data_IF_258644586644
#
_entry.id   IF_258644586644
#
_cell.length_a   1.000
_cell.length_b   1.000
_cell.length_c   1.000
_cell.angle_alpha   90.00
_cell.angle_beta   90.00
_cell.angle_gamma   90.00
#
_symmetry.space_group_name_H-M   'P 1'
#
loop_
_entity.id
_entity.type
_entity.pdbx_description
1 polymer ?
#
# COMPACT_ATOMS: atom_id res chain seq x y z
N UNK A 1 -15.14 57.88 -5.87
CA UNK A 1 -15.12 56.80 -5.54
C UNK A 1 -14.16 55.90 -5.17
N UNK A 2 -14.26 55.07 -3.96
CA UNK A 2 -12.29 54.46 -3.88
C UNK A 2 -13.28 52.70 -3.62
N UNK A 3 -12.60 51.99 -4.54
CA UNK A 3 -12.86 50.98 -4.66
C UNK A 3 -11.67 50.43 -4.10
N UNK A 4 -12.04 49.56 -2.94
CA UNK A 4 -11.50 49.05 -1.71
C UNK A 4 -11.65 47.32 -2.71
N UNK A 5 -9.81 46.93 -2.42
CA UNK A 5 -9.80 45.90 -2.91
C UNK A 5 -9.95 44.83 -1.49
N UNK A 6 -10.59 44.20 -1.35
CA UNK A 6 -10.28 42.90 -0.56
C UNK A 6 -9.75 41.87 -1.27
N UNK A 7 -8.39 41.81 -0.68
CA UNK A 7 -7.67 40.37 -0.27
C UNK A 7 -7.98 39.79 0.51
N UNK A 8 -9.23 38.42 0.10
CA UNK A 8 -8.87 37.76 0.92
C UNK A 8 -7.94 36.25 1.16
N UNK A 9 -7.43 36.43 2.20
CA UNK A 9 -6.16 35.20 2.37
C UNK A 9 -6.46 33.65 2.76
N UNK A 10 -7.06 33.19 2.25
CA UNK A 10 -7.71 31.58 2.12
C UNK A 10 -6.43 30.78 2.51
N UNK A 11 -5.99 31.21 3.80
CA UNK A 11 -4.68 30.07 4.31
C UNK A 11 -5.55 28.41 4.43
N UNK A 12 -4.82 28.04 3.56
CA UNK A 12 -5.37 26.17 3.52
C UNK A 12 -4.09 25.74 4.27
N UNK A 13 -4.37 25.08 5.34
CA UNK A 13 -4.41 24.26 6.04
C UNK A 13 -4.11 22.94 5.32
N UNK A 14 -3.43 22.41 4.41
CA UNK A 14 -3.14 21.19 4.33
C UNK A 14 -2.81 20.52 5.07
N UNK A 15 -3.18 19.82 5.85
CA UNK A 15 -2.06 18.81 6.67
C UNK A 15 -1.49 17.53 5.37
N UNK A 16 -0.83 17.86 6.03
CA UNK A 16 0.48 16.64 5.02
C UNK A 16 0.26 15.28 5.64
N UNK A 17 -0.50 14.13 4.44
CA UNK A 17 -0.43 12.64 4.94
C UNK A 17 1.03 12.50 4.10
N UNK A 18 2.22 11.96 4.97
CA UNK A 18 3.02 10.98 5.04
C UNK A 18 1.89 9.30 5.06
N UNK A 19 2.17 8.46 3.96
CA UNK A 19 2.96 7.29 4.12
C UNK A 19 2.44 6.27 3.71
N UNK A 20 3.26 5.40 2.95
CA UNK A 20 2.98 3.86 3.34
C UNK A 20 3.67 3.44 4.39
N UNK A 21 3.57 2.52 5.40
CA UNK A 21 1.88 1.89 5.77
C UNK A 21 0.77 2.74 6.12
N UNK A 22 -0.03 2.23 5.86
CA UNK A 22 -1.73 2.76 5.57
C UNK A 22 -1.60 3.21 6.91
N UNK A 23 -1.91 5.15 6.80
CA UNK A 23 -1.85 5.87 8.17
C UNK A 23 -3.52 6.53 8.20
N UNK A 24 -4.36 6.46 9.33
CA UNK A 24 -5.59 7.02 9.52
C UNK A 24 -6.45 6.81 8.76
N UNK A 25 -6.61 5.20 8.31
CA UNK A 25 -7.54 4.62 7.49
C UNK A 25 -9.25 4.77 8.18
N UNK A 26 -10.09 5.62 7.71
CA UNK A 26 -11.15 5.60 8.37
C UNK A 26 -12.11 4.27 8.49
N UNK A 27 -12.11 4.07 9.68
CA UNK A 27 -13.38 2.90 9.78
C UNK A 27 -14.68 3.18 10.44
N UNK A 28 -15.52 3.45 9.60
CA UNK A 28 -16.62 4.00 9.97
C UNK A 28 -17.84 2.63 11.07
N UNK A 29 -17.93 2.68 12.12
CA UNK A 29 -18.41 1.96 13.21
C UNK A 29 -19.38 2.17 14.19
N UNK A 30 -20.22 1.45 14.45
CA UNK A 30 -21.13 2.00 15.74
C UNK A 30 -20.91 1.55 16.89
N UNK A 31 -20.71 2.06 18.24
CA UNK A 31 -20.46 0.53 19.41
C UNK A 31 -21.99 0.17 19.48
N UNK A 32 -21.96 -1.02 20.57
CA UNK A 32 -23.21 -1.39 20.80
C UNK A 32 -24.31 -0.97 20.87
N UNK A 33 -24.50 0.21 21.32
CA UNK A 33 -25.76 0.69 21.77
C UNK A 33 -25.87 2.08 21.03
N UNK A 34 -25.51 1.95 19.38
CA UNK A 34 -25.92 2.48 18.09
C UNK A 34 -25.20 3.98 18.08
N UNK A 35 -24.31 3.94 18.85
CA UNK A 35 -23.73 5.66 18.83
C UNK A 35 -22.26 5.14 17.49
N UNK A 36 -22.52 6.36 16.78
CA UNK A 36 -21.33 5.99 15.95
C UNK A 36 -20.31 7.20 16.76
N UNK A 37 -18.78 6.04 15.96
CA UNK A 37 -17.64 6.87 16.57
C UNK A 37 -16.36 7.11 15.88
N UNK A 38 -15.71 7.83 15.50
CA UNK A 38 -14.59 8.15 14.53
C UNK A 38 -13.53 7.66 15.21
N UNK A 39 -13.27 6.49 14.20
CA UNK A 39 -11.54 5.80 14.75
C UNK A 39 -11.01 5.87 13.53
N UNK A 40 -9.80 5.58 13.35
CA UNK A 40 -8.75 4.99 12.22
C UNK A 40 -8.00 4.18 12.37
N UNK A 41 -7.64 2.81 11.57
CA UNK A 41 -7.00 1.77 11.61
C UNK A 41 -5.19 2.33 10.79
N UNK A 42 -3.74 1.99 11.38
CA UNK A 42 -3.00 2.37 10.61
C UNK A 42 -2.12 1.19 11.14
N UNK A 43 -1.03 0.59 10.20
CA UNK A 43 -0.13 -0.55 9.88
C UNK A 43 -0.15 -0.92 8.41
N UNK A 44 0.82 -1.80 8.50
CA UNK A 44 0.85 -2.52 7.29
C UNK A 44 0.21 -4.11 7.23
N UNK A 45 0.39 -4.65 6.36
CA UNK A 45 0.02 -6.01 5.86
C UNK A 45 0.35 -7.32 7.14
N UNK A 46 1.29 -6.97 8.26
CA UNK A 46 1.85 -7.97 8.92
C UNK A 46 1.52 -7.27 10.67
N UNK A 47 1.32 -6.08 10.68
CA UNK A 47 0.92 -5.41 11.79
C UNK A 47 0.21 -3.90 11.50
N UNK A 48 -1.11 -4.46 11.82
CA UNK A 48 -2.18 -3.08 12.00
C UNK A 48 -2.72 -2.58 13.62
N UNK A 49 -3.51 -1.72 14.18
CA UNK A 49 -3.96 -1.49 15.08
C UNK A 49 -4.86 -0.20 14.94
N UNK A 50 -5.85 -0.21 16.07
CA UNK A 50 -7.09 0.93 16.01
C UNK A 50 -6.79 1.85 16.37
N UNK A 51 -6.92 3.11 16.19
CA UNK A 51 -6.61 4.38 17.63
C UNK A 51 -7.59 5.72 16.96
N UNK A 52 -7.72 6.65 17.56
CA UNK A 52 -8.34 7.66 17.60
C UNK A 52 -7.51 8.86 16.94
N UNK A 53 -7.76 9.69 16.40
CA UNK A 53 -7.45 11.11 16.16
C UNK A 53 -6.05 11.67 16.89
N UNK A 54 -5.65 11.25 18.10
CA UNK A 54 -5.09 11.84 19.23
C UNK A 54 -4.15 10.25 19.82
N UNK A 55 -3.86 9.52 18.11
CA UNK A 55 -2.66 8.13 18.80
C UNK A 55 -3.65 7.90 20.18
N UNK A 56 -4.97 7.57 20.90
CA UNK A 56 -4.60 6.53 21.60
C UNK A 56 -5.10 5.01 20.97
N UNK A 57 -5.07 3.89 21.49
CA UNK A 57 -5.10 2.85 20.84
C UNK A 57 -6.52 2.67 20.96
N UNK A 58 -7.23 2.01 20.69
CA UNK A 58 -8.33 1.29 20.40
C UNK A 58 -8.68 -0.47 20.65
N UNK A 59 -9.19 -0.99 21.25
CA UNK A 59 -9.50 -2.40 21.27
C UNK A 59 -11.05 -2.64 21.43
N UNK A 60 -11.82 -3.88 20.99
CA UNK A 60 -12.61 -4.42 21.46
C UNK A 60 -12.81 -5.32 23.20
N UNK A 61 -13.29 -4.50 23.71
CA UNK A 61 -13.90 -5.98 24.99
C UNK A 61 -14.70 -6.80 24.64
N UNK A 62 -15.09 -7.86 25.93
CA UNK A 62 -15.50 -8.86 25.99
C UNK A 62 -16.83 -8.30 25.84
N UNK A 63 -17.63 -7.16 25.68
CA UNK A 63 -18.88 -6.74 25.44
C UNK A 63 -19.02 -6.23 23.88
N UNK A 64 -18.32 -6.40 23.30
CA UNK A 64 -18.20 -5.73 21.98
C UNK A 64 -18.21 -4.28 21.84
N UNK A 65 -17.77 -3.68 22.88
CA UNK A 65 -17.62 -2.24 22.86
C UNK A 65 -15.77 -1.81 22.14
N UNK A 66 -15.96 -0.78 21.42
CA UNK A 66 -14.63 -0.31 21.46
C UNK A 66 -13.97 0.88 22.64
N UNK A 67 -13.11 -0.12 23.35
CA UNK A 67 -12.33 1.02 24.80
C UNK A 67 -11.59 1.31 24.26
N UNK A 68 -10.65 2.26 24.70
CA UNK A 68 -8.99 2.52 24.88
C UNK A 68 -8.64 1.58 25.29
N UNK A 69 -7.44 1.21 24.71
CA UNK A 69 -6.29 0.03 25.30
C UNK A 69 -5.89 0.54 26.38
N UNK A 70 -5.15 0.13 27.17
CA UNK A 70 -3.60 -0.40 28.30
C UNK A 70 -3.00 -1.11 28.04
N UNK A 71 -1.73 -0.91 28.34
CA UNK A 71 -0.71 -1.59 27.88
C UNK A 71 -0.37 -2.95 28.74
N UNK A 72 -0.40 -4.10 28.63
CA UNK A 72 -0.19 -5.11 28.84
C UNK A 72 0.70 -5.99 28.48
N UNK A 73 2.01 -6.33 29.17
CA UNK A 73 3.00 -6.47 29.27
C UNK A 73 3.55 -6.42 27.94
N UNK A 74 3.72 -7.62 26.80
CA UNK A 74 4.46 -6.99 25.76
C UNK A 74 2.92 -6.94 24.66
N UNK A 75 1.85 -7.04 25.28
CA UNK A 75 0.16 -6.71 24.04
C UNK A 75 -0.32 -5.94 24.73
N UNK A 76 -1.30 -5.34 24.41
CA UNK A 76 -2.52 -4.44 24.78
C UNK A 76 -3.96 -4.85 25.40
N UNK A 77 -4.29 -4.48 26.42
CA UNK A 77 -5.45 -5.33 26.99
C UNK A 77 -6.55 -3.52 26.92
N UNK A 78 -8.15 -4.27 26.80
CA UNK A 78 -9.05 -3.26 26.72
C UNK A 78 -8.91 -2.84 28.08
N UNK A 79 -9.39 -1.67 28.05
CA UNK A 79 -9.70 -0.90 29.93
C UNK A 79 -11.36 -0.74 29.95
N UNK A 80 -11.77 -0.29 31.11
CA UNK A 80 -13.22 0.36 31.03
C UNK A 80 -13.38 2.01 30.35
N UNK A 81 -12.71 2.36 29.57
CA UNK A 81 -12.61 3.78 29.28
C UNK A 81 -13.68 3.62 27.34
N UNK A 82 -15.06 3.88 27.47
CA UNK A 82 -15.56 3.95 25.95
C UNK A 82 -15.38 4.94 24.95
N UNK A 83 -14.88 4.38 24.20
CA UNK A 83 -15.03 5.30 22.48
C UNK A 83 -15.94 6.59 22.52
N UNK A 84 -15.95 7.61 22.39
CA UNK A 84 -16.96 8.33 21.88
C UNK A 84 -17.97 8.67 23.37
N UNK A 85 -17.44 8.18 24.44
CA UNK A 85 -18.32 8.69 26.05
C UNK A 85 -17.27 9.04 26.56
N UNK A 86 -15.99 8.27 27.14
CA UNK A 86 -14.84 9.15 28.01
C UNK A 86 -14.09 9.33 27.39
N UNK A 87 -13.24 10.71 28.31
CA UNK A 87 -11.82 11.28 27.56
C UNK A 87 -10.74 10.80 28.07
N UNK A 88 -10.03 10.28 27.07
CA UNK A 88 -8.61 9.99 27.49
C UNK A 88 -7.59 10.09 27.55
N UNK A 89 -7.67 11.75 27.38
CA UNK A 89 -6.64 12.78 28.00
C UNK A 89 -7.29 12.87 29.45
N UNK A 90 -7.68 12.75 30.23
CA UNK A 90 -8.10 12.84 31.54
C UNK A 90 -7.85 11.56 32.55
N UNK A 91 -7.52 10.77 31.88
CA UNK A 91 -7.15 9.28 32.16
C UNK A 91 -5.39 9.07 31.90
N UNK A 92 -4.64 8.15 33.38
CA UNK A 92 -3.32 8.03 33.00
C UNK A 92 -2.65 7.03 31.89
N UNK A 93 -3.61 7.37 30.58
CA UNK A 93 -3.17 5.84 29.45
C UNK A 93 -2.00 7.10 28.59
N UNK A 94 -1.43 6.31 28.52
CA UNK A 94 0.02 6.68 27.04
C UNK A 94 -0.76 6.63 25.61
N UNK A 95 -0.15 7.40 24.95
CA UNK A 95 -0.35 7.60 23.66
C UNK A 95 0.10 6.56 23.15
N UNK A 96 -0.01 5.90 21.51
CA UNK A 96 0.98 4.94 20.77
C UNK A 96 1.11 3.59 21.36
N UNK A 97 0.42 3.27 22.71
CA UNK A 97 0.67 2.15 23.01
C UNK A 97 0.48 0.76 22.37
N UNK A 98 1.11 0.08 22.14
CA UNK A 98 1.22 -1.05 20.63
C UNK A 98 1.42 -2.45 21.09
N UNK A 99 1.86 -3.36 20.04
CA UNK A 99 2.74 -4.53 20.61
C UNK A 99 3.94 -4.12 20.90
N UNK A 100 4.93 -5.17 21.44
CA UNK A 100 6.62 -4.90 21.66
C UNK A 100 7.15 -5.24 20.14
N UNK A 101 7.96 -4.63 20.09
CA UNK A 101 9.12 -4.67 19.19
C UNK A 101 9.25 -6.21 18.61
N UNK A 102 9.38 -6.70 20.14
CA UNK A 102 9.55 -8.24 19.86
C UNK A 102 8.22 -9.19 19.18
N UNK A 103 7.31 -8.81 19.94
CA UNK A 103 6.00 -9.85 19.17
C UNK A 103 5.80 -9.08 17.79
N UNK A 104 6.09 -7.81 17.24
CA UNK A 104 6.11 -7.17 16.10
C UNK A 104 7.27 -8.12 14.89
N UNK A 105 8.17 -8.02 15.37
CA UNK A 105 9.47 -8.78 14.67
C UNK A 105 9.10 -10.13 14.44
N UNK A 106 8.16 -11.06 15.93
CA UNK A 106 7.86 -12.27 15.36
C UNK A 106 6.87 -12.43 14.21
N UNK A 107 6.35 -11.85 14.15
CA UNK A 107 4.91 -11.67 13.10
C UNK A 107 5.78 -11.12 11.82
N UNK A 108 6.46 -10.36 11.68
CA UNK A 108 7.16 -10.53 10.24
C UNK A 108 8.65 -11.63 9.99
N UNK A 109 8.60 -11.57 10.87
CA UNK A 109 9.73 -13.65 10.50
C UNK A 109 8.81 -14.03 10.01
N UNK A 110 7.44 -14.19 10.70
CA UNK A 110 6.41 -15.52 10.37
C UNK A 110 6.08 -15.26 8.74
N UNK A 111 5.56 -13.96 8.51
CA UNK A 111 5.15 -13.74 7.51
C UNK A 111 6.50 -13.39 6.24
N UNK A 112 7.80 -13.82 6.58
CA UNK A 112 8.82 -13.84 5.64
C UNK A 112 8.30 -14.00 4.12
N UNK A 113 7.90 -14.99 3.60
CA UNK A 113 7.47 -15.49 2.74
C UNK A 113 6.67 -14.52 1.74
N UNK A 114 5.75 -13.48 2.24
CA UNK A 114 5.41 -12.67 1.78
C UNK A 114 6.05 -11.39 0.76
N UNK A 115 7.34 -11.47 1.57
CA UNK A 115 8.45 -10.66 0.64
C UNK A 115 9.28 -10.85 -0.04
N UNK A 116 8.72 -12.41 -0.47
CA UNK A 116 9.79 -12.92 -1.63
C UNK A 116 9.32 -12.15 -2.86
N UNK A 117 9.78 -11.57 -3.35
CA UNK A 117 10.01 -10.79 -4.92
C UNK A 117 10.59 -11.53 -5.85
N UNK A 118 11.57 -12.37 -6.14
CA UNK A 118 12.47 -13.55 -6.60
C UNK A 118 11.89 -13.73 -7.89
N UNK A 119 10.26 -14.27 -7.58
CA UNK A 119 9.34 -15.07 -8.52
C UNK A 119 8.52 -14.08 -8.57
N UNK A 120 8.45 -12.91 -9.15
CA UNK A 120 7.72 -12.36 -9.60
C UNK A 120 7.61 -12.33 -11.21
N UNK A 121 7.10 -12.83 -11.74
CA UNK A 121 6.93 -13.30 -12.74
C UNK A 121 5.62 -12.52 -13.92
N UNK A 122 6.00 -11.29 -14.47
CA UNK A 122 4.65 -10.58 -14.81
C UNK A 122 5.16 -9.68 -15.97
N UNK A 123 4.95 -9.87 -17.14
CA UNK A 123 5.58 -8.88 -18.38
C UNK A 123 5.59 -7.40 -18.15
N UNK A 124 7.05 -6.94 -18.03
CA UNK A 124 7.23 -5.38 -17.83
C UNK A 124 6.82 -4.81 -19.02
N UNK A 125 6.30 -4.88 -20.37
CA UNK A 125 6.38 -4.50 -21.39
C UNK A 125 5.00 -4.76 -22.54
N UNK A 126 4.31 -3.74 -22.66
CA UNK A 126 3.30 -3.80 -23.58
C UNK A 126 2.34 -4.08 -22.95
N UNK A 127 1.05 -5.12 -23.37
CA UNK A 127 -0.13 -5.05 -22.22
C UNK A 127 0.16 -5.93 -21.46
N UNK A 128 -0.47 -5.35 -20.70
CA UNK A 128 -0.51 -6.27 -19.20
C UNK A 128 -2.21 -6.43 -18.89
N UNK A 129 -2.84 -7.83 -18.71
CA UNK A 129 -4.04 -7.89 -17.99
C UNK A 129 -4.22 -8.34 -16.99
N UNK A 130 -4.75 -6.97 -16.16
CA UNK A 130 -4.79 -7.84 -14.72
C UNK A 130 -6.26 -8.02 -14.32
N UNK A 131 -6.37 -9.51 -14.07
CA UNK A 131 -7.96 -9.76 -13.19
C UNK A 131 -8.67 -9.33 -12.06
N UNK A 132 -9.39 -8.68 -11.80
CA UNK A 132 -10.11 -8.12 -10.97
C UNK A 132 -11.27 -8.78 -10.30
N UNK A 133 -11.09 -10.00 -9.56
CA UNK A 133 -12.23 -10.59 -8.92
C UNK A 133 -12.94 -10.19 -7.69
N UNK A 134 -13.72 -9.79 -7.65
CA UNK A 134 -14.82 -9.09 -6.55
C UNK A 134 -15.10 -10.60 -5.64
N UNK A 135 -15.13 -10.21 -4.42
CA UNK A 135 -15.70 -11.34 -3.40
C UNK A 135 -16.21 -10.79 -1.82
N UNK A 136 -17.39 -11.63 -1.85
CA UNK A 136 -17.93 -10.75 -0.64
C UNK A 136 -18.46 -12.39 0.38
N UNK A 137 -18.82 -12.07 1.45
CA UNK A 137 -18.87 -13.03 2.38
C UNK A 137 -20.57 -13.48 2.46
N UNK A 138 -20.96 -14.85 3.36
CA UNK A 138 -22.01 -15.03 3.28
C UNK A 138 -23.13 -14.31 4.35
N UNK A 139 -22.34 -13.26 5.09
CA UNK A 139 -23.44 -12.38 5.93
C UNK A 139 -23.10 -10.61 5.32
N UNK A 140 -21.78 -10.62 4.30
CA UNK A 140 -21.53 -9.35 3.56
C UNK A 140 -22.71 -8.39 2.99
N UNK A 141 -23.43 -7.32 3.27
CA UNK A 141 -23.77 -6.48 1.90
C UNK A 141 -23.47 -6.57 0.88
N UNK A 142 -24.36 -6.03 -0.05
CA UNK A 142 -23.55 -5.91 -1.69
C UNK A 142 -22.68 -4.71 -1.44
N UNK A 143 -21.90 -5.00 -2.77
CA UNK A 143 -21.22 -3.18 -2.82
C UNK A 143 -21.52 -1.69 -2.98
N UNK A 144 -21.18 -0.90 -2.02
CA UNK A 144 -21.34 0.32 -1.97
C UNK A 144 -20.94 0.99 -3.38
N UNK A 145 -20.13 1.29 -4.00
CA UNK A 145 -19.55 1.83 -5.48
C UNK A 145 -20.10 0.79 -6.38
N UNK A 146 -20.96 1.45 -7.43
CA UNK A 146 -21.06 1.35 -8.97
C UNK A 146 -19.68 0.87 -9.46
N UNK A 147 -19.92 -0.11 -10.50
CA UNK A 147 -18.49 -0.88 -11.21
C UNK A 147 -17.83 0.16 -11.79
N UNK A 148 -18.55 1.70 -12.33
CA UNK A 148 -18.17 2.51 -12.71
C UNK A 148 -17.16 3.19 -12.20
N UNK A 149 -16.71 3.30 -10.95
CA UNK A 149 -16.39 3.91 -9.66
C UNK A 149 -14.76 2.82 -9.77
N UNK A 150 -14.78 1.71 -9.82
CA UNK A 150 -13.79 0.50 -9.96
C UNK A 150 -13.30 0.79 -11.37
N UNK A 151 -13.93 0.76 -12.33
CA UNK A 151 -13.54 1.05 -13.65
C UNK A 151 -12.44 2.11 -14.02
N UNK A 152 -13.07 3.63 -13.33
CA UNK A 152 -12.58 5.11 -13.35
C UNK A 152 -10.82 4.44 -12.66
N UNK A 153 -11.25 4.15 -11.71
CA UNK A 153 -9.86 3.89 -11.01
C UNK A 153 -8.77 2.74 -11.43
N UNK A 154 -9.16 1.93 -11.64
CA UNK A 154 -8.38 1.23 -12.65
C UNK A 154 -7.99 1.62 -14.05
N UNK A 155 -8.93 1.74 -15.10
CA UNK A 155 -8.83 1.95 -16.20
C UNK A 155 -9.18 2.93 -17.21
N UNK A 156 -9.09 4.08 -16.66
CA UNK A 156 -9.68 5.20 -17.16
C UNK A 156 -8.37 6.16 -18.21
N UNK A 157 -8.20 5.84 -19.04
CA UNK A 157 -6.83 6.45 -19.92
C UNK A 157 -7.42 8.00 -20.09
N UNK A 158 -8.51 8.76 -20.02
CA UNK A 158 -8.15 10.21 -20.24
C UNK A 158 -7.34 10.76 -19.96
N UNK A 159 -7.17 11.67 -20.12
CA UNK A 159 -5.75 12.65 -20.04
C UNK A 159 -5.84 13.10 -18.27
N UNK A 160 -5.02 12.98 -17.80
CA UNK A 160 -4.59 13.75 -16.31
C UNK A 160 -5.80 12.87 -15.05
N UNK A 161 -6.84 11.69 -15.74
CA UNK A 161 -7.55 10.90 -15.03
C UNK A 161 -6.57 10.16 -13.87
N UNK A 162 -6.94 9.81 -12.73
CA UNK A 162 -5.95 9.49 -11.77
C UNK A 162 -6.80 8.09 -11.64
N UNK A 163 -5.58 7.42 -12.63
CA UNK A 163 -6.16 5.55 -12.84
C UNK A 163 -4.46 4.96 -12.58
N UNK A 164 -4.79 3.34 -12.12
CA UNK A 164 -3.86 2.44 -12.15
C UNK A 164 -3.11 2.65 -13.93
N UNK A 165 -3.83 2.77 -14.55
CA UNK A 165 -3.40 2.54 -16.08
C UNK A 165 -2.79 3.89 -16.71
N UNK A 166 -3.28 5.05 -16.39
CA UNK A 166 -2.12 6.27 -16.54
C UNK A 166 -1.67 6.20 -15.62
N UNK A 167 -1.06 6.13 -14.59
CA UNK A 167 -0.09 5.57 -13.46
C UNK A 167 0.91 4.61 -14.53
N UNK A 168 0.91 4.13 -14.83
CA UNK A 168 1.41 2.72 -15.84
C UNK A 168 1.79 3.25 -16.89
N UNK A 169 1.49 3.91 -17.59
CA UNK A 169 1.27 4.65 -18.87
C UNK A 169 2.66 5.93 -18.19
N UNK A 170 2.31 6.81 -17.46
CA UNK A 170 3.26 7.63 -17.41
C UNK A 170 4.70 7.49 -16.49
N UNK A 171 4.63 6.27 -15.87
CA UNK A 171 5.68 5.51 -14.88
C UNK A 171 6.90 5.08 -15.84
N UNK A 172 5.79 3.98 -16.33
CA UNK A 172 6.91 3.45 -17.68
C UNK A 172 7.45 4.26 -18.88
N UNK A 173 7.23 5.12 -19.26
CA UNK A 173 7.18 6.02 -20.45
C UNK A 173 6.29 5.65 -21.55
N UNK A 174 5.06 5.33 -21.25
CA UNK A 174 4.15 4.48 -22.46
C UNK A 174 5.08 3.21 -22.64
N UNK A 175 5.46 2.32 -22.18
CA UNK A 175 6.22 1.34 -22.42
C UNK A 175 5.40 0.02 -21.93
N UNK A 176 4.63 0.60 -21.02
CA UNK A 176 3.39 -0.75 -20.40
C UNK A 176 1.89 -0.07 -20.12
N UNK A 177 1.18 -0.74 -20.68
CA UNK A 177 -0.63 -0.66 -20.48
C UNK A 177 -0.91 -1.32 -19.56
N UNK A 178 -1.57 -1.56 -18.39
CA UNK A 178 -2.36 -2.20 -17.77
C UNK A 178 -4.03 -1.83 -17.79
N UNK A 179 -4.57 -2.84 -18.04
CA UNK A 179 -5.78 -2.96 -18.22
C UNK A 179 -6.33 -4.35 -17.57
N UNK A 180 -7.40 -3.87 -16.94
CA UNK A 180 -8.06 -3.95 -15.82
C UNK A 180 -9.42 -5.24 -16.11
N UNK A 181 -10.08 -6.37 -15.94
CA UNK A 181 -11.21 -7.21 -16.37
C UNK A 181 -11.83 -7.66 -14.89
N UNK A 182 -13.37 -7.13 -15.24
CA UNK A 182 -13.95 -7.20 -13.77
C UNK A 182 -14.29 -8.79 -14.16
N UNK A 183 -14.45 -9.42 -12.57
CA UNK A 183 -14.82 -10.66 -12.70
C UNK A 183 -15.88 -11.05 -11.08
N UNK A 184 -16.49 -11.92 -10.63
CA UNK A 184 -17.71 -12.06 -12.43
C UNK A 184 -18.02 -11.60 -13.18
N UNK A 185 -18.49 -11.84 -14.20
CA UNK A 185 -19.01 -10.62 -15.29
C UNK A 185 -20.38 -9.29 -14.51
N UNK A 186 -20.02 -8.28 -14.60
CA UNK A 186 -21.05 -7.51 -13.97
C UNK A 186 -22.48 -7.39 -14.41
N UNK A 187 -23.11 -7.14 -14.20
CA UNK A 187 -24.69 -6.68 -14.65
C UNK A 187 -24.92 -4.86 -14.64
N UNK A 188 -24.38 -4.85 -16.24
CA UNK A 188 -24.63 -3.21 -16.43
C UNK A 188 -23.36 -2.23 -15.13
N UNK A 189 -24.13 -1.38 -14.11
CA UNK A 189 -22.78 -0.54 -13.74
C UNK A 189 -23.21 -1.39 -12.02
N UNK A 190 -23.59 -2.72 -12.21
CA UNK A 190 -23.73 -3.54 -10.61
C UNK A 190 -22.74 -4.48 -10.96
N UNK A 191 -21.73 -4.73 -9.41
CA UNK A 191 -21.18 -5.57 -9.13
C UNK A 191 -21.84 -6.86 -8.90
N UNK A 192 -21.28 -7.32 -9.88
CA UNK A 192 -21.52 -8.95 -9.18
C UNK A 192 -20.30 -9.40 -8.82
N UNK A 193 -20.09 -10.57 -7.50
CA UNK A 193 -19.51 -11.08 -6.91
C UNK A 193 -19.51 -12.40 -6.31
N UNK A 194 -18.16 -13.13 -6.51
CA UNK A 194 -18.34 -14.80 -5.83
C UNK A 194 -18.57 -14.50 -4.49
N UNK A 195 -19.66 -15.27 -3.99
CA UNK A 195 -20.13 -15.47 -2.53
C UNK A 195 -19.06 -16.18 -1.54
N UNK A 196 -18.78 -16.09 -0.70
CA UNK A 196 -17.92 -17.60 -0.19
C UNK A 196 -18.83 -17.61 1.12
N UNK A 197 -19.12 -19.27 1.37
CA UNK A 197 -19.85 -20.03 2.08
C UNK A 197 -19.71 -19.34 3.50
N UNK A 198 -18.73 -19.15 4.11
CA UNK A 198 -18.63 -18.66 5.25
C UNK A 198 -18.57 -16.86 5.82
N UNK A 199 -19.22 -16.28 7.32
CA UNK A 199 -19.07 -15.14 7.21
C UNK A 199 -17.81 -14.61 7.29
N UNK A 200 -18.18 -13.60 7.20
CA UNK A 200 -17.08 -12.41 7.63
C UNK A 200 -15.98 -12.66 8.64
N UNK A 201 -16.63 -13.13 9.89
CA UNK A 201 -16.01 -13.09 11.25
C UNK A 201 -15.20 -14.50 11.46
N UNK A 202 -15.12 -15.00 10.04
CA UNK A 202 -14.41 -16.43 10.20
C UNK A 202 -13.17 -16.27 9.15
N UNK A 203 -12.94 -15.23 8.52
CA UNK A 203 -11.79 -14.37 7.78
C UNK A 203 -11.26 -13.26 9.48
N UNK A 204 -11.63 -13.28 10.32
CA UNK A 204 -11.20 -12.20 11.87
C UNK A 204 -10.32 -13.14 12.51
N UNK A 205 -9.73 -12.14 13.43
CA UNK A 205 -9.21 -12.67 14.71
C UNK A 205 -10.41 -13.50 15.69
N UNK A 206 -10.30 -14.49 15.94
CA UNK A 206 -11.34 -15.29 17.45
C UNK A 206 -11.19 -14.53 18.55
N UNK A 207 -12.28 -14.30 19.04
CA UNK A 207 -12.24 -13.36 19.97
C UNK A 207 -13.67 -13.95 21.10
N UNK A 208 -14.05 -13.43 22.04
CA UNK A 208 -15.54 -13.86 22.81
C UNK A 208 -16.55 -13.65 21.91
N UNK A 209 -16.75 -12.66 21.39
CA UNK A 209 -17.78 -12.07 20.22
C UNK A 209 -17.66 -12.79 18.94
N UNK A 210 -16.05 -13.16 18.60
CA UNK A 210 -16.01 -13.82 17.02
C UNK A 210 -15.86 -15.51 17.47
N UNK A 211 -15.88 -16.39 17.46
CA UNK A 211 -15.64 -17.92 18.59
C UNK A 211 -15.35 -18.11 16.81
N UNK A 212 -15.77 -18.12 15.99
CA UNK A 212 -15.43 -18.86 14.22
C UNK A 212 -14.32 -18.47 13.82
N UNK A 213 -13.48 -16.87 14.33
CA UNK A 213 -12.66 -16.28 14.16
C UNK A 213 -11.15 -17.28 13.91
N UNK A 214 -10.51 -16.50 13.45
CA UNK A 214 -8.78 -17.66 13.46
C UNK A 214 -8.01 -17.07 14.81
N UNK A 215 -7.01 -18.29 15.10
CA UNK A 215 -6.19 -17.89 16.21
C UNK A 215 -5.18 -17.15 15.50
N UNK A 216 -5.14 -15.64 16.00
CA UNK A 216 -4.18 -14.85 15.41
C UNK A 216 -2.60 -15.08 15.48
N UNK A 217 -2.41 -15.84 16.86
CA UNK A 217 -1.22 -16.42 16.84
C UNK A 217 -0.93 -17.62 16.11
N UNK A 218 -1.97 -18.66 15.46
CA UNK A 218 -1.85 -19.58 14.61
C UNK A 218 -1.70 -19.17 12.93
N UNK A 219 -0.26 -19.22 12.65
CA UNK A 219 -0.14 -18.83 11.09
C UNK A 219 -0.82 -19.22 10.22
N UNK A 220 -0.92 -20.74 10.41
CA UNK A 220 -1.22 -21.93 9.37
C UNK A 220 -3.22 -21.81 9.40
N UNK A 221 -3.62 -21.34 10.08
CA UNK A 221 -5.25 -21.10 10.15
C UNK A 221 -5.15 -19.93 9.70
N UNK A 222 -4.78 -19.12 9.72
CA UNK A 222 -4.79 -17.21 8.57
C UNK A 222 -4.21 -18.05 7.07
N UNK A 223 -3.11 -18.02 6.79
CA UNK A 223 -2.59 -19.13 5.46
C UNK A 223 -4.04 -19.74 4.78
N UNK A 224 -4.37 -21.42 5.32
CA UNK A 224 -5.59 -21.94 5.03
C UNK A 224 -6.70 -21.52 4.18
N UNK A 225 -7.25 -20.25 5.34
CA UNK A 225 -8.43 -19.80 5.11
C UNK A 225 -8.32 -18.85 4.06
N UNK A 226 -7.36 -18.19 4.31
CA UNK A 226 -7.28 -17.05 2.48
C UNK A 226 -6.86 -17.79 1.76
N UNK A 227 -6.22 -18.29 1.84
CA UNK A 227 -5.59 -18.95 0.11
C UNK A 227 -6.44 -19.76 0.02
N UNK A 228 -7.52 -20.56 0.69
CA UNK A 228 -8.89 -21.51 0.25
C UNK A 228 -10.01 -20.26 -0.27
N UNK A 229 -9.91 -19.04 0.10
CA UNK A 229 -11.07 -18.16 -0.11
C UNK A 229 -10.51 -18.00 -1.60
N UNK A 230 -9.02 -17.41 -1.54
CA UNK A 230 -8.86 -17.06 -3.32
C UNK A 230 -8.79 -17.92 -4.37
N UNK A 231 -8.28 -19.34 -4.10
CA UNK A 231 -8.82 -20.21 -4.55
C UNK A 231 -10.33 -20.77 -5.75
N UNK A 232 -10.96 -20.67 -4.34
CA UNK A 232 -12.33 -21.14 -4.87
C UNK A 232 -13.40 -19.74 -5.62
N UNK A 233 -12.25 -18.54 -5.04
CA UNK A 233 -12.80 -17.32 -5.53
C UNK A 233 -12.55 -17.52 -7.20
N UNK A 234 -11.13 -18.00 -7.67
CA UNK A 234 -10.46 -17.72 -8.69
C UNK A 234 -11.01 -19.01 -9.68
N UNK A 235 -11.30 -20.07 -8.82
CA UNK A 235 -12.13 -21.44 -9.66
C UNK A 235 -13.45 -21.21 -10.45
N UNK A 236 -14.27 -20.03 -9.09
CA UNK A 236 -15.57 -19.89 -9.45
C UNK A 236 -15.78 -18.80 -11.07
N UNK A 237 -14.49 -17.95 -11.34
CA UNK A 237 -14.55 -17.18 -12.77
C UNK A 237 -13.95 -17.58 -13.35
N UNK A 238 -13.13 -18.94 -13.41
CA UNK A 238 -12.30 -19.33 -13.97
C UNK A 238 -13.19 -19.84 -15.87
N UNK A 239 -14.12 -20.30 -15.76
CA UNK A 239 -14.87 -20.57 -16.92
C UNK A 239 -15.32 -19.29 -17.48
N UNK A 240 -15.35 -18.57 -16.98
CA UNK A 240 -15.95 -16.75 -17.28
C UNK A 240 -15.13 -16.16 -17.94
N UNK A 241 -14.05 -16.54 -17.95
CA UNK A 241 -12.57 -15.58 -17.97
C UNK A 241 -12.55 -15.61 -19.81
N UNK A 242 -12.90 -14.96 -20.65
CA UNK A 242 -12.69 -15.39 -21.91
C UNK A 242 -11.34 -15.70 -22.99
N UNK A 243 -11.07 -16.56 -23.27
CA UNK A 243 -9.34 -16.52 -24.31
C UNK A 243 -8.94 -15.43 -24.87
N UNK A 244 -9.82 -14.49 -25.10
CA UNK A 244 -9.50 -13.05 -25.39
C UNK A 244 -8.79 -12.43 -25.25
N UNK A 245 -8.54 -12.31 -23.29
CA UNK A 245 -7.90 -12.05 -22.39
C UNK A 245 -6.94 -12.81 -21.96
N UNK A 246 -5.51 -12.46 -22.66
CA UNK A 246 -3.97 -13.15 -22.14
C UNK A 246 -3.74 -13.12 -20.94
N UNK A 247 -3.71 -14.07 -19.95
CA UNK A 247 -3.54 -14.25 -18.27
C UNK A 247 -2.38 -14.21 -18.07
N UNK A 248 -1.01 -14.68 -19.24
CA UNK A 248 0.00 -15.15 -18.81
C UNK A 248 1.19 -14.69 -19.87
N UNK A 249 0.94 -13.35 -20.23
CA UNK A 249 1.71 -12.49 -21.29
C UNK A 249 3.17 -13.17 -21.83
N UNK A 250 3.87 -13.97 -20.19
CA UNK A 250 5.18 -14.46 -20.70
C UNK A 250 5.52 -15.31 -20.98
N UNK A 251 4.65 -16.18 -21.00
CA UNK A 251 3.83 -17.13 -21.28
C UNK A 251 5.09 -18.64 -20.21
N UNK A 252 5.05 -18.37 -19.19
CA UNK A 252 6.10 -18.94 -17.61
C UNK A 252 4.81 -19.76 -16.96
N UNK A 253 3.73 -19.78 -17.05
CA UNK A 253 2.46 -20.72 -16.55
C UNK A 253 2.22 -20.41 -15.62
N UNK A 254 2.09 -18.98 -15.15
CA UNK A 254 1.81 -18.24 -13.90
C UNK A 254 0.76 -17.65 -14.63
N UNK A 255 -0.55 -17.16 -13.65
CA UNK A 255 -1.25 -15.64 -14.61
C UNK A 255 -0.60 -14.06 -13.86
N UNK A 256 0.08 -13.61 -14.16
CA UNK A 256 0.05 -12.72 -14.65
C UNK A 256 -0.01 -11.60 -12.98
N UNK A 257 -1.49 -11.39 -13.19
CA UNK A 257 -1.87 -10.66 -11.47
C UNK A 257 -3.66 -11.07 -11.79
N UNK A 258 -3.52 -11.25 -10.19
CA UNK A 258 -5.09 -10.97 -9.51
C UNK A 258 -5.22 -10.29 -8.58
N UNK A 259 -6.05 -9.35 -8.92
CA UNK A 259 -6.66 -8.49 -7.72
C UNK A 259 -7.57 -8.71 -7.05
N UNK A 260 -7.33 -9.31 -5.90
CA UNK A 260 -9.17 -9.62 -5.66
C UNK A 260 -9.56 -8.34 -4.55
N UNK A 261 -11.31 -7.53 -4.89
CA UNK A 261 -11.46 -6.92 -4.16
C UNK A 261 -12.51 -7.31 -3.39
N UNK A 262 -12.09 -7.16 -1.75
CA UNK A 262 -13.07 -8.00 -0.54
C UNK A 262 -14.18 -6.25 -0.67
N UNK A 263 -15.22 -7.47 -0.05
CA UNK A 263 -16.98 -6.30 0.60
C UNK A 263 -16.51 -5.94 1.48
N UNK A 264 -16.40 -4.63 2.36
CA UNK A 264 -16.34 -3.95 3.21
C UNK A 264 -15.05 -3.35 4.03
N UNK A 265 -14.66 -2.84 5.30
CA UNK A 265 -13.88 -2.22 5.78
C UNK A 265 -12.80 -3.13 6.46
N UNK A 266 -11.60 -2.12 6.20
CA UNK A 266 -10.11 -2.81 7.43
C UNK A 266 -10.73 -2.83 9.00
N UNK A 267 -10.35 -4.42 9.10
CA UNK A 267 -10.65 -4.24 10.52
C UNK A 267 -9.39 -4.34 11.05
N UNK A 268 -9.00 -3.17 12.25
CA UNK A 268 -7.83 -3.28 12.80
C UNK A 268 -7.83 -4.25 13.78
N UNK A 269 -6.67 -4.53 13.97
CA UNK A 269 -5.90 -6.11 14.59
C UNK A 269 -6.17 -7.21 13.87
N UNK A 270 -7.10 -7.32 12.50
CA UNK A 270 -6.88 -8.39 11.75
C UNK A 270 -6.04 -8.32 10.32
N UNK A 271 -5.15 -8.73 10.31
CA UNK A 271 -3.84 -8.96 9.00
C UNK A 271 -4.37 -9.68 7.84
N UNK A 272 -5.36 -10.44 7.86
CA UNK A 272 -6.31 -10.87 6.57
C UNK A 272 -7.06 -10.06 6.24
N UNK A 273 -7.47 -9.05 6.78
CA UNK A 273 -8.56 -8.14 6.21
C UNK A 273 -7.80 -6.85 5.97
N UNK A 274 -6.58 -6.64 5.31
CA UNK A 274 -5.92 -5.52 5.09
C UNK A 274 -5.64 -5.59 3.88
N UNK A 275 -5.17 -4.57 3.18
CA UNK A 275 -4.71 -4.50 1.77
C UNK A 275 -3.25 -4.85 1.67
N UNK A 276 -2.64 -5.76 0.64
CA UNK A 276 -1.72 -6.61 0.46
C UNK A 276 -1.38 -7.15 -0.50
N UNK A 277 0.00 -7.63 -0.93
CA UNK A 277 0.29 -8.65 -1.85
C UNK A 277 0.94 -9.62 -1.45
N UNK A 278 0.55 -11.02 -1.54
CA UNK A 278 1.29 -12.09 -1.54
C UNK A 278 0.87 -13.11 -2.72
N UNK A 279 1.51 -14.61 -2.79
CA UNK A 279 1.31 -15.67 -3.11
C UNK A 279 0.61 -16.90 -2.98
N UNK A 280 -0.17 -17.57 -3.85
CA UNK A 280 -1.07 -18.39 -3.39
C UNK A 280 -0.19 -19.69 -3.60
N UNK A 281 0.67 -20.36 -2.60
CA UNK A 281 1.15 -21.73 -2.26
C UNK A 281 0.27 -22.84 -1.10
N UNK A 282 -0.64 -22.36 -0.69
CA UNK A 282 -1.16 -22.93 0.22
C UNK A 282 -2.82 -23.76 -0.56
N UNK A 283 -3.05 -23.34 -1.71
CA UNK A 283 -3.95 -24.24 -2.40
C UNK A 283 -3.67 -24.11 -3.81
N UNK A 284 -4.20 -24.68 -4.66
CA UNK A 284 -4.23 -24.73 -6.51
C UNK A 284 -5.25 -23.97 -6.62
N UNK A 285 -5.19 -23.13 -8.12
CA UNK A 285 -6.12 -22.59 -8.57
C UNK A 285 -5.53 -22.32 -9.97
N UNK A 286 -6.52 -22.39 -10.91
CA UNK A 286 -5.93 -22.17 -12.21
C UNK A 286 -7.01 -21.71 -13.85
N UNK A 287 -6.33 -20.40 -14.12
CA UNK A 287 -7.10 -19.83 -14.99
C UNK A 287 -6.68 -20.06 -16.42
N UNK A 288 -7.27 -20.55 -17.43
CA UNK A 288 -6.57 -20.75 -18.87
C UNK A 288 -5.26 -21.40 -18.96
N UNK A 289 -5.07 -22.65 -17.72
CA UNK A 289 -4.49 -23.46 -17.46
C UNK A 289 -3.25 -22.58 -16.96
N UNK A 290 -2.91 -21.71 -16.68
CA UNK A 290 -2.19 -20.79 -15.90
C UNK A 290 -2.41 -21.27 -14.49
N UNK A 291 -1.46 -20.86 -13.68
CA UNK A 291 -1.52 -21.21 -11.98
C UNK A 291 -1.50 -19.95 -11.28
N UNK A 292 -3.04 -19.99 -11.29
CA UNK A 292 -3.10 -18.34 -9.55
C UNK A 292 -1.82 -18.53 -8.89
N UNK A 293 -0.56 -17.68 -8.81
CA UNK A 293 0.31 -17.44 -8.16
C UNK A 293 -0.18 -16.38 -7.09
N UNK A 294 1.07 -14.86 -7.67
CA UNK A 294 0.82 -13.93 -7.16
C UNK A 294 -0.38 -12.83 -7.21
N UNK A 295 -1.06 -12.61 -5.57
CA UNK A 295 -2.24 -11.71 -5.76
C UNK A 295 -2.36 -10.24 -5.31
N UNK A 296 -2.74 -9.60 -5.55
CA UNK A 296 -3.25 -8.41 -4.72
C UNK A 296 -4.33 -8.36 -3.90
N UNK A 297 -4.37 -8.20 -2.67
CA UNK A 297 -5.81 -8.21 -1.91
C UNK A 297 -5.93 -6.54 -1.38
N UNK A 298 -7.36 -6.27 -1.59
CA UNK A 298 -7.73 -5.25 -1.42
C UNK A 298 -8.93 -5.10 -0.75
N UNK A 299 -9.40 -3.68 -0.13
CA UNK A 299 -10.62 -4.04 0.64
C UNK A 299 -11.52 -2.60 -0.27
N UNK A 300 -13.08 -2.61 -0.79
CA UNK A 300 -13.40 -2.17 -0.71
C UNK A 300 -13.49 -0.39 -0.39
N UNK A 301 -13.43 -0.22 1.09
CA UNK A 301 -13.19 1.08 2.06
C UNK A 301 -11.85 1.19 1.69
N UNK A 302 -10.66 0.81 1.36
CA UNK A 302 -9.56 1.24 1.12
C UNK A 302 -9.33 1.87 0.15
N UNK A 303 -9.78 1.37 -1.25
CA UNK A 303 -10.29 1.86 -2.43
C UNK A 303 -10.79 3.07 -2.40
N UNK A 304 -11.75 3.29 -1.28
CA UNK A 304 -12.74 4.28 -1.90
C UNK A 304 -11.67 5.96 -1.20
N UNK A 305 -10.49 5.69 -0.67
CA UNK A 305 -10.00 7.01 -0.21
C UNK A 305 -8.92 6.49 -1.02
N UNK A 306 -8.11 5.48 -1.07
CA UNK A 306 -6.96 5.30 -1.74
C UNK A 306 -6.73 5.61 -3.15
N UNK A 307 -7.81 4.74 -3.66
CA UNK A 307 -7.72 5.18 -5.45
C UNK A 307 -6.68 4.38 -6.48
N UNK A 308 -6.39 4.92 -7.43
CA UNK A 308 -5.29 4.64 -7.72
C UNK A 308 -3.86 4.22 -7.33
N UNK A 309 -3.70 5.33 -6.17
CA UNK A 309 -2.35 5.05 -5.09
C UNK A 309 -1.79 3.91 -4.63
N UNK A 310 -3.12 2.87 -3.97
CA UNK A 310 -2.77 1.50 -3.32
C UNK A 310 -2.67 0.56 -4.37
N UNK A 311 -3.98 0.84 -5.34
CA UNK A 311 -3.60 0.07 -7.02
C UNK A 311 -2.59 0.29 -7.45
N UNK A 312 -1.52 0.91 -7.79
CA UNK A 312 -0.77 1.09 -7.93
C UNK A 312 0.80 0.63 -7.45
N UNK A 313 1.14 0.92 -6.06
CA UNK A 313 2.09 0.25 -5.43
C UNK A 313 1.89 -0.82 -5.17
N UNK A 314 0.74 -1.66 -5.32
CA UNK A 314 0.77 -3.31 -5.14
C UNK A 314 0.61 -3.86 -6.85
N UNK A 315 0.13 -3.57 -7.60
CA UNK A 315 0.94 -3.39 -9.19
C UNK A 315 2.04 -3.44 -9.49
N UNK A 316 2.84 -2.96 -8.65
CA UNK A 316 3.81 -2.24 -8.59
C UNK A 316 5.37 -3.55 -7.71
N UNK A 317 4.74 -4.15 -6.64
CA UNK A 317 4.85 -5.50 -6.06
C UNK A 317 4.78 -6.71 -7.56
N UNK A 318 3.58 -6.26 -8.29
CA UNK A 318 3.45 -7.79 -9.01
C UNK A 318 4.35 -7.52 -10.40
N UNK A 319 5.20 -6.89 -10.21
CA UNK A 319 6.37 -6.37 -11.02
C UNK A 319 7.55 -6.75 -10.35
N UNK A 320 7.60 -7.00 -9.39
CA UNK A 320 8.79 -7.79 -8.34
C UNK A 320 9.43 -6.41 -7.69
N UNK A 321 8.88 -5.25 -7.36
CA UNK A 321 9.24 -4.00 -6.53
C UNK A 321 9.01 -4.32 -5.23
N UNK A 322 10.29 -4.18 -4.43
CA UNK A 322 10.18 -4.29 -2.97
C UNK A 322 9.51 -3.14 -2.42
N UNK A 323 9.55 -2.63 -0.88
CA UNK A 323 9.05 -1.96 -0.43
C UNK A 323 10.39 -0.94 0.52
N UNK A 324 9.98 0.21 -0.10
CA UNK A 324 11.21 1.15 0.83
C UNK A 324 11.09 1.81 1.67
N UNK A 325 9.75 1.39 2.09
CA UNK A 325 9.69 1.44 4.02
C UNK A 325 10.20 0.34 4.78
N UNK A 326 10.43 0.53 5.98
CA UNK A 326 10.99 -0.38 7.08
C UNK A 326 9.19 -1.11 7.74
N UNK A 327 10.14 -2.41 8.28
CA UNK A 327 9.13 -3.17 8.78
C UNK A 327 9.02 -2.94 10.41
N UNK A 328 10.88 -3.17 10.55
CA UNK A 328 11.32 -2.96 11.86
C UNK A 328 12.37 -1.85 11.55
N UNK A 329 12.45 -1.01 13.24
CA UNK A 329 13.31 0.05 13.21
C UNK A 329 12.52 1.51 12.18
N UNK A 330 11.57 1.37 12.82
CA UNK A 330 10.34 2.59 12.22
C UNK A 330 10.37 3.31 12.34
N UNK A 331 11.33 4.15 13.70
CA UNK A 331 11.74 5.62 14.05
C UNK A 331 11.90 6.66 12.21
N UNK A 332 12.07 5.50 11.44
CA UNK A 332 12.05 7.14 9.95
C UNK A 332 11.81 5.54 9.09
N UNK A 333 11.07 6.72 7.98
CA UNK A 333 11.08 6.00 6.50
C UNK A 333 12.01 6.68 5.66
N UNK A 334 12.95 5.50 5.23
CA UNK A 334 14.42 6.13 4.64
C UNK A 334 14.11 6.80 3.22
N UNK A 335 12.82 6.97 2.95
CA UNK A 335 12.64 7.49 1.57
C UNK A 335 11.79 8.33 1.33
N UNK A 336 10.14 8.09 2.31
CA UNK A 336 9.24 8.87 2.76
C UNK A 336 8.65 9.69 1.76
N UNK A 337 7.75 10.77 1.26
CA UNK A 337 7.10 10.51 0.30
C UNK A 337 7.27 10.80 -1.20
N UNK A 338 8.96 10.49 -1.27
CA UNK A 338 9.65 10.66 -3.13
C UNK A 338 9.32 9.29 -3.51
N UNK A 339 8.91 8.20 -3.05
CA UNK A 339 8.48 6.98 -4.00
C UNK A 339 7.42 6.26 -3.59
N UNK A 340 6.52 5.94 -4.32
CA UNK A 340 5.41 5.26 -4.64
C UNK A 340 5.63 3.63 -3.31
N UNK A 341 6.57 3.36 -3.66
CA UNK A 341 7.33 2.21 -2.81
C UNK A 341 7.11 2.52 -1.07
N UNK A 342 7.38 3.97 -0.74
CA UNK A 342 7.20 4.31 0.72
C UNK A 342 6.35 5.16 1.14
N UNK A 343 5.62 5.49 0.17
CA UNK A 343 4.25 6.11 0.36
C UNK A 343 3.17 6.74 -1.00
N UNK A 344 1.93 6.14 -0.43
CA UNK A 344 0.70 6.19 -0.94
C UNK A 344 0.13 7.78 -0.77
N UNK A 345 0.52 8.65 -1.51
CA UNK A 345 -0.18 10.10 -2.00
C UNK A 345 -1.36 9.66 -3.24
N UNK A 346 -2.09 10.77 -3.33
CA UNK A 346 -3.38 11.04 -4.15
C UNK A 346 -3.76 12.17 -4.85
N UNK A 347 -3.23 12.23 -6.19
CA UNK A 347 -2.48 11.22 -6.86
C UNK A 347 -1.45 10.78 -6.56
N UNK A 348 -0.71 9.39 -6.79
CA UNK A 348 0.59 9.15 -6.21
C UNK A 348 1.50 9.41 -7.17
N UNK A 349 2.65 9.79 -6.48
CA UNK A 349 3.59 10.07 -6.87
C UNK A 349 4.44 8.84 -7.64
N UNK A 350 5.49 9.32 -8.66
CA UNK A 350 6.58 8.25 -8.81
C UNK A 350 6.88 7.54 -8.37
N UNK A 351 7.74 6.29 -8.27
CA UNK A 351 8.76 6.18 -8.45
C UNK A 351 9.98 6.64 -8.65
N UNK A 352 11.00 6.29 -8.12
CA UNK A 352 12.48 6.64 -7.90
C UNK A 352 12.51 6.34 -9.14
N UNK A 353 13.86 7.05 -9.63
CA UNK A 353 14.41 6.46 -10.95
C UNK A 353 15.38 5.01 -10.99
N UNK A 354 15.80 5.13 -10.06
CA UNK A 354 16.11 3.77 -9.71
C UNK A 354 15.03 2.09 -9.53
N UNK A 355 14.13 2.65 -8.91
CA UNK A 355 13.30 1.67 -9.17
C UNK A 355 12.44 1.27 -10.21
N UNK A 356 12.26 2.33 -11.00
CA UNK A 356 12.10 2.17 -12.58
C UNK A 356 13.23 1.54 -13.50
N UNK A 357 14.42 1.52 -12.72
CA UNK A 357 15.41 0.84 -13.95
C UNK A 357 15.54 -0.60 -13.27
N UNK A 358 15.72 -1.00 -12.35
CA UNK A 358 15.83 -1.95 -10.91
C UNK A 358 14.41 -3.15 -11.28
N UNK A 359 13.40 -2.89 -10.98
CA UNK A 359 12.35 -3.59 -10.91
C UNK A 359 11.33 -3.36 -11.95
N UNK A 360 11.26 -1.80 -12.57
CA UNK A 360 10.03 -1.46 -14.01
C UNK A 360 11.15 -1.88 -14.98
N UNK A 361 12.48 -2.34 -15.06
CA UNK A 361 12.95 -2.28 -16.60
C UNK A 361 12.80 -1.61 -17.43
N UNK A 362 11.95 0.23 -17.44
CA UNK A 362 11.89 1.11 -18.20
C UNK A 362 12.67 1.88 -17.97
N UNK A 363 14.26 2.18 -17.68
CA UNK A 363 14.99 2.95 -18.16
C UNK A 363 16.68 1.87 -18.44
N UNK A 364 17.18 2.85 -19.22
CA UNK A 364 18.49 2.23 -19.55
C UNK A 364 19.91 2.15 -18.29
N UNK A 365 20.85 1.07 -18.31
CA UNK A 365 21.67 1.46 -17.16
C UNK A 365 22.32 2.56 -16.62
N UNK A 366 22.08 2.94 -15.67
CA UNK A 366 22.72 4.40 -15.38
C UNK A 366 23.95 4.36 -14.96
N UNK A 367 24.42 5.99 -15.82
CA UNK A 367 25.90 5.76 -16.12
C UNK A 367 26.39 6.76 -15.08
N UNK A 368 27.23 5.88 -14.69
CA UNK A 368 28.40 6.47 -13.59
C UNK A 368 29.35 7.78 -14.03
N UNK A 369 29.36 8.59 -13.04
CA UNK A 369 29.62 9.72 -12.91
C UNK A 369 31.09 9.87 -12.33
N UNK A 370 32.24 9.77 -13.58
CA UNK A 370 33.71 9.52 -12.81
C UNK A 370 34.93 10.72 -13.27
N UNK A 371 34.49 11.59 -13.86
CA UNK A 371 34.90 12.92 -13.87
C UNK A 371 34.31 13.99 -13.59
N UNK A 372 34.97 15.02 -12.93
CA UNK A 372 34.26 16.49 -12.56
C UNK A 372 33.54 17.06 -13.97
N UNK A 373 32.63 17.70 -14.06
CA UNK A 373 32.28 18.30 -14.86
C UNK A 373 30.80 18.82 -14.75
N UNK A 374 29.84 19.63 -15.26
CA UNK A 374 28.73 19.83 -15.24
C UNK A 374 27.59 18.43 -16.27
N UNK A 375 26.68 18.57 -15.69
CA UNK A 375 25.76 17.57 -16.20
C UNK A 375 24.51 17.84 -16.11
N UNK A 376 23.82 17.18 -16.75
CA UNK A 376 21.86 17.74 -16.34
C UNK A 376 21.27 16.41 -16.26
N UNK A 377 20.12 16.50 -15.69
CA UNK A 377 19.00 15.59 -15.68
C UNK A 377 17.55 16.35 -16.14
N UNK A 378 16.85 15.64 -16.52
CA UNK A 378 15.53 15.34 -16.81
C UNK A 378 14.49 15.18 -15.50
N UNK A 379 13.46 16.00 -15.72
CA UNK A 379 12.39 15.09 -14.18
C UNK A 379 12.41 13.92 -14.95
N UNK A 380 12.45 12.68 -13.57
CA UNK A 380 11.85 10.95 -13.56
C UNK A 380 10.42 10.90 -14.22
N UNK A 381 9.35 12.05 -13.78
CA UNK A 381 8.01 11.78 -14.26
C UNK A 381 7.93 12.42 -16.25
N UNK A 382 9.39 13.17 -16.80
CA UNK A 382 9.02 13.57 -17.72
C UNK A 382 10.15 13.27 -19.27
N UNK A 383 10.57 12.00 -18.71
CA UNK A 383 12.00 11.56 -19.71
C UNK A 383 12.22 9.92 -19.13
N UNK A 384 12.59 9.32 -20.18
CA UNK A 384 13.36 7.71 -19.98
C UNK A 384 14.58 7.80 -20.32
N UNK A 385 15.12 9.38 -20.23
CA UNK A 385 16.76 9.15 -20.79
C UNK A 385 17.48 10.57 -19.65
N UNK A 386 18.36 10.10 -19.20
CA UNK A 386 19.17 11.13 -18.77
C UNK A 386 18.54 11.74 -17.37
N UNK A 387 17.68 10.84 -16.89
CA UNK A 387 16.80 10.89 -15.38
C UNK A 387 17.70 10.55 -13.87
N UNK A 388 18.84 10.04 -14.43
CA UNK A 388 19.43 8.78 -13.56
C UNK A 388 20.88 9.10 -13.26
N UNK A 389 21.57 9.07 -12.37
CA UNK A 389 23.31 9.10 -12.57
C UNK A 389 23.50 8.27 -11.40
N UNK A 390 24.29 7.56 -11.14
CA UNK A 390 25.53 7.18 -10.34
C UNK A 390 26.62 7.81 -9.86
N UNK A 391 26.67 7.86 -8.89
CA UNK A 391 28.49 8.33 -8.59
C UNK A 391 28.88 7.23 -7.29
N UNK A 392 30.45 7.33 -7.52
CA UNK A 392 30.70 5.77 -6.56
C UNK A 392 30.72 6.76 -5.07
N UNK A 393 30.31 5.74 -3.99
CA UNK A 393 30.96 6.21 -3.27
C UNK A 393 32.30 5.80 -2.46
N UNK A 394 33.02 6.41 -1.36
CA UNK A 394 34.40 6.09 -1.31
C UNK A 394 34.29 4.52 -0.65
N UNK A 395 32.95 4.07 -0.02
CA UNK A 395 32.88 2.90 1.00
C UNK A 395 32.40 1.83 -0.95
N UNK A 396 32.95 1.04 -1.18
CA UNK A 396 32.66 0.10 -2.27
C UNK A 396 31.02 -0.97 -2.29
N UNK A 397 30.41 -0.90 -0.87
CA UNK A 397 29.39 -1.63 -1.02
C UNK A 397 28.22 -0.33 -1.40
N UNK A 398 28.59 0.56 -1.66
CA UNK A 398 27.20 2.07 -1.56
C UNK A 398 27.63 2.30 -2.94
N UNK A 399 26.66 3.68 -3.44
CA UNK A 399 27.01 4.38 -4.66
C UNK A 399 25.87 5.91 -3.91
N UNK A 400 26.29 6.62 -4.41
CA UNK A 400 25.67 7.49 -4.23
C UNK A 400 24.07 7.34 -5.54
N UNK A 401 22.95 7.65 -5.90
CA UNK A 401 22.09 8.33 -6.84
C UNK A 401 21.40 9.52 -6.94
N UNK A 402 21.62 10.09 -7.63
CA UNK A 402 21.24 11.44 -8.30
C UNK A 402 20.18 11.22 -9.15
N UNK A 403 18.97 11.71 -8.72
CA UNK A 403 17.60 12.34 -9.86
C UNK A 403 17.20 13.85 -9.91
N UNK A 404 16.34 13.89 -11.05
CA UNK A 404 15.80 15.31 -10.76
C UNK A 404 14.07 15.12 -9.99
N UNK A 405 13.31 15.96 -9.22
CA UNK A 405 12.21 15.57 -9.34
C UNK A 405 11.71 16.81 -9.43
N UNK A 406 10.27 16.68 -10.47
CA UNK A 406 9.91 18.05 -10.83
C UNK A 406 8.23 17.84 -11.42
N UNK A 407 6.61 18.27 -11.00
CA UNK A 407 5.44 17.23 -11.15
C UNK A 407 5.66 17.90 -12.87
N UNK A 408 5.19 17.07 -13.30
CA UNK A 408 4.97 16.84 -14.81
C UNK A 408 3.44 15.77 -15.22
N UNK A 409 2.22 16.27 -15.60
CA UNK A 409 1.29 15.85 -15.89
C UNK A 409 0.35 15.58 -14.81
N UNK A 410 -0.43 14.45 -14.50
CA UNK A 410 -0.99 14.50 -12.80
C UNK A 410 -0.36 14.02 -11.97
N UNK A 411 1.12 13.75 -12.14
CA UNK A 411 2.02 12.93 -10.93
C UNK A 411 2.64 14.03 -10.30
N UNK A 412 3.72 13.35 -9.42
CA UNK A 412 4.49 14.43 -8.56
C UNK A 412 4.28 15.63 -8.02
N UNK A 413 2.85 16.49 -8.29
CA UNK A 413 2.29 17.58 -7.78
C UNK A 413 2.14 17.53 -6.28
N UNK A 414 2.17 16.02 -5.88
CA UNK A 414 1.92 15.86 -4.31
C UNK A 414 3.49 16.31 -3.54
N UNK A 415 4.37 16.27 -4.48
CA UNK A 415 5.43 16.10 -3.17
C UNK A 415 6.03 17.24 -2.60
N UNK A 416 6.33 17.05 -1.71
CA UNK A 416 7.17 17.72 -0.77
C UNK A 416 7.58 19.63 -1.14
N UNK A 417 8.76 18.80 -2.44
CA UNK A 417 9.26 19.68 -2.99
C UNK A 417 9.77 19.39 -4.32
N UNK A 418 10.68 20.48 -4.55
CA UNK A 418 11.32 19.63 -6.26
C UNK A 418 12.75 20.13 -6.25
N UNK A 419 13.36 19.23 -7.32
CA UNK A 419 14.98 19.46 -6.89
C UNK A 419 15.40 18.18 -7.49
N UNK A 420 17.23 18.42 -7.02
CA UNK A 420 18.00 17.29 -7.12
C UNK A 420 17.75 16.73 -5.95
N UNK A 421 17.46 15.50 -6.06
CA UNK A 421 17.39 14.67 -4.98
C UNK A 421 19.20 13.46 -4.80
N UNK A 422 19.35 13.21 -3.52
CA UNK A 422 20.63 12.33 -3.68
C UNK A 422 20.22 11.14 -2.63
N UNK A 423 20.27 10.21 -3.20
CA UNK A 423 20.36 8.78 -2.30
C UNK A 423 21.58 7.75 -1.65
N UNK A 424 21.49 7.30 -1.26
CA UNK A 424 22.58 6.28 -0.80
C UNK A 424 21.85 4.95 -1.36
N UNK A 425 22.41 4.19 -2.37
CA UNK A 425 22.12 3.16 -2.82
C UNK A 425 23.27 1.80 -2.06
N UNK A 426 22.66 1.04 -1.42
CA UNK A 426 23.24 -0.36 -1.22
C UNK A 426 22.64 -1.83 -2.55
N UNK A 427 23.29 -1.85 -2.86
CA UNK A 427 22.96 -3.08 -3.72
C UNK A 427 23.03 -4.66 -3.39
N UNK A 428 23.47 -4.26 -2.25
CA UNK A 428 23.77 -5.84 -1.58
C UNK A 428 22.40 -6.47 -1.20
N UNK A 429 21.53 -5.76 -0.93
CA UNK A 429 20.34 -5.52 -0.58
C UNK A 429 18.82 -5.58 -1.78
N UNK A 430 17.70 -5.66 -1.36
CA UNK A 430 16.36 -5.59 -1.74
C UNK A 430 15.04 -4.56 -0.92
N UNK A 431 14.85 -3.86 -1.64
CA UNK A 431 14.30 -3.16 -0.79
C UNK A 431 14.69 -2.40 0.53
N UNK A 432 13.71 -2.20 1.92
CA UNK A 432 14.06 -1.26 2.76
C UNK A 432 13.71 -2.37 4.04
N UNK A 433 12.53 -3.12 3.66
CA UNK A 433 11.68 -4.07 4.49
C UNK A 433 12.21 -4.27 5.95
N UNK A 434 13.51 -4.86 5.74
CA UNK A 434 14.46 -5.54 6.32
C UNK A 434 16.05 -4.49 7.08
N UNK A 435 15.42 -3.45 6.49
CA UNK A 435 16.49 -2.17 6.80
C UNK A 435 16.93 -2.05 8.09
N UNK A 436 17.78 -1.97 8.86
CA UNK A 436 19.42 -1.40 8.06
C UNK A 436 20.11 -2.93 7.84
N UNK A 437 20.73 -2.75 6.57
CA UNK A 437 20.60 -1.97 5.52
C UNK A 437 19.66 -1.91 4.75
N UNK A 438 19.27 -0.50 4.20
CA UNK A 438 18.57 -0.15 2.93
C UNK A 438 19.27 -0.20 2.00
N UNK A 439 18.16 -1.00 0.50
CA UNK A 439 18.39 -0.84 -0.36
C UNK A 439 18.69 0.93 -0.78
N UNK A 440 17.21 1.56 -1.09
CA UNK A 440 17.67 3.23 -0.81
C UNK A 440 17.40 3.80 0.57
N UNK A 441 18.07 5.02 0.61
CA UNK A 441 18.09 5.91 1.53
C UNK A 441 18.17 7.63 1.02
N UNK A 442 17.54 8.31 1.08
CA UNK A 442 17.67 9.29 0.54
C UNK A 442 18.72 10.85 1.82
N UNK A 443 19.60 11.15 1.05
CA UNK A 443 19.82 11.92 2.17
C UNK A 443 19.26 13.91 2.38
N UNK A 444 18.87 14.13 3.16
CA UNK A 444 18.02 15.09 3.70
C UNK A 444 19.32 16.14 4.28
N UNK A 445 18.87 17.62 3.91
CA UNK A 445 19.97 18.85 4.36
C UNK A 445 19.42 18.89 6.16
N UNK A 446 20.25 18.65 6.82
CA UNK A 446 20.07 19.39 8.37
C UNK A 446 20.34 17.68 8.62
N UNK A 447 19.48 16.06 8.27
CA UNK A 447 19.54 15.28 9.10
C UNK A 447 20.85 14.54 9.68
N UNK A 448 20.97 14.26 11.07
CA UNK A 448 22.05 13.20 11.10
C UNK A 448 21.57 11.82 11.46
N UNK A 449 22.25 11.14 11.54
CA UNK A 449 22.34 9.72 11.00
C UNK A 449 21.41 8.87 12.18
N UNK A 450 21.18 9.83 13.58
CA UNK A 450 20.77 9.43 14.36
C UNK A 450 19.36 9.99 15.53
N UNK A 451 18.54 10.57 14.59
CA UNK A 451 17.21 11.22 15.15
C UNK A 451 16.13 10.82 13.93
N UNK A 452 15.30 10.88 15.34
CA UNK A 452 13.47 10.72 14.69
C UNK A 452 13.56 12.10 13.86
N UNK A 453 13.02 11.23 12.84
CA UNK A 453 12.27 12.84 12.27
C UNK A 453 10.62 12.04 11.69
N UNK A 454 9.78 11.70 12.51
CA UNK A 454 8.41 11.82 12.35
C UNK A 454 8.35 13.36 11.98
N UNK A 455 7.80 13.53 10.42
CA UNK A 455 7.05 15.03 10.14
C UNK A 455 8.34 15.57 9.76
N UNK A 456 8.41 15.51 8.12
CA UNK A 456 9.26 16.88 7.75
C UNK A 456 8.86 17.78 7.49
N UNK A 457 8.83 18.79 8.21
CA UNK A 457 7.80 19.99 8.08
C UNK A 457 8.13 20.21 6.85
N UNK A 458 7.20 21.02 5.78
CA UNK A 458 7.84 22.04 4.45
C UNK A 458 8.64 22.67 4.61
N UNK A 459 9.06 23.15 5.84
CA UNK A 459 9.97 23.92 6.01
C UNK A 459 11.55 23.96 6.07
N UNK A 460 11.80 22.11 6.16
CA UNK A 460 12.96 22.07 6.03
C UNK A 460 13.47 22.02 4.85
N UNK A 461 12.88 21.62 4.04
CA UNK A 461 13.18 21.73 2.57
C UNK A 461 13.71 22.71 1.60
N UNK A 462 13.48 23.92 2.31
CA UNK A 462 13.59 25.55 1.66
C UNK A 462 14.90 25.86 2.07
N UNK A 463 16.11 25.16 2.24
CA UNK A 463 17.35 25.82 2.46
C UNK A 463 18.65 24.96 1.63
#
# INVERSE_FOLDING_TARGET
>A
MKRNLILILISLLFVGLAAAPHSFLPVPVEQPDGSKIEIYASGDEFHNWLHDKDNYTIVRDDKGYYVYAAQDGERVAPTNLVVGRENPDRSALAKGINLSENLKRQKYERFSDMRDYDNAKSPHFGDFHNLVIFIRFSDSPEFTQPLSFYDNIFNNDSENSNSMKNYFMAASYGMLSVDSFFFPEPDGNVIVSYVDSHPRGYYSPQSITNPNGYDPDDYWQRTEREHTLLANASAYVADQIPGSIDVDGDDDGYVDNVCFIIQGVTDGWAELLWPHRWVLYGAEAYIQGAQVWDFNFQLENSLNSSGASVLSHEMFHSLGAPDLYRYENTEITPIGSWDLMASNTNPPQHMSAWMKYRYGQWLPEPPTITESGTYSLHPVASSPSNNIYLVNSWNNQNKYVLEYRKPHGLYDGTLPDQGLLVYRLNQSVEGNADGPPDELYIYRPGANNNSMNLVISRSEERR
#
